data_IF_742205514192
#
_entry.id   IF_742205514192
#
_cell.length_a   1.000
_cell.length_b   1.000
_cell.length_c   1.000
_cell.angle_alpha   90.00
_cell.angle_beta   90.00
_cell.angle_gamma   90.00
#
_symmetry.space_group_name_H-M   'P 1'
#
loop_
_entity.id
_entity.type
_entity.pdbx_description
1 polymer ?
#
# COMPACT_ATOMS: atom_id res chain seq x y z
N UNK A 1 49.30 14.62 10.91
CA UNK A 1 48.10 15.05 10.54
C UNK A 1 47.12 13.49 10.47
N UNK A 2 46.84 13.44 11.63
CA UNK A 2 45.56 13.29 12.13
C UNK A 2 44.24 12.68 11.01
N UNK A 3 43.60 11.44 11.46
CA UNK A 3 42.32 11.00 11.57
C UNK A 3 41.36 11.70 10.50
N UNK A 4 40.17 10.85 9.52
CA UNK A 4 39.53 10.53 10.16
C UNK A 4 39.00 9.60 8.48
N UNK A 5 39.21 8.16 9.30
CA UNK A 5 38.46 6.71 8.74
C UNK A 5 37.00 7.24 8.94
N UNK A 6 36.41 7.19 7.77
CA UNK A 6 34.70 6.91 8.00
C UNK A 6 34.43 5.87 7.96
N UNK A 7 34.77 5.01 8.76
CA UNK A 7 33.78 3.63 9.12
C UNK A 7 32.46 3.94 8.57
N UNK A 8 32.28 3.15 7.46
CA UNK A 8 30.63 3.00 7.01
C UNK A 8 30.05 1.97 8.02
N UNK A 9 29.42 2.98 9.45
CA UNK A 9 28.40 2.03 9.79
C UNK A 9 27.79 1.42 9.21
N UNK A 10 27.50 0.32 9.65
CA UNK A 10 26.62 -1.24 9.27
C UNK A 10 25.20 -0.87 9.71
N UNK A 11 24.10 -0.67 8.72
CA UNK A 11 22.65 -0.37 8.91
C UNK A 11 22.38 -1.49 9.15
N UNK A 12 22.33 -1.70 10.42
CA UNK A 12 21.72 -3.17 10.92
C UNK A 12 20.16 -2.79 10.71
N UNK A 13 19.41 -3.45 9.83
CA UNK A 13 18.17 -3.49 8.99
C UNK A 13 18.07 -4.60 10.71
N UNK A 14 17.19 -4.03 11.52
CA UNK A 14 16.65 -4.52 12.45
C UNK A 14 15.41 -5.63 11.68
N UNK A 15 15.67 -6.79 12.33
CA UNK A 15 14.42 -8.00 11.55
C UNK A 15 13.54 -8.12 12.60
N UNK A 16 12.24 -8.88 12.15
CA UNK A 16 11.46 -8.74 13.07
C UNK A 16 11.49 -10.16 14.00
N UNK A 17 12.41 -10.51 14.01
CA UNK A 17 13.08 -11.11 15.39
C UNK A 17 13.96 -10.39 16.72
N UNK A 18 13.85 -9.31 15.86
CA UNK A 18 14.33 -8.00 16.99
C UNK A 18 13.57 -7.16 17.55
N UNK A 19 11.88 -6.80 17.23
CA UNK A 19 10.83 -6.39 18.18
C UNK A 19 9.47 -7.22 18.72
N UNK A 20 10.30 -8.00 19.60
CA UNK A 20 9.23 -8.58 20.59
C UNK A 20 8.18 -7.98 21.38
N UNK A 21 8.53 -6.66 21.42
CA UNK A 21 8.25 -6.06 22.65
C UNK A 21 7.77 -4.45 22.25
N UNK A 22 7.76 -4.13 20.29
CA UNK A 22 6.68 -2.99 20.10
C UNK A 22 5.34 -3.07 20.59
N UNK A 23 4.69 -2.67 21.29
CA UNK A 23 3.74 -2.12 21.65
C UNK A 23 2.54 -1.80 20.20
N UNK A 24 1.26 -2.37 20.05
CA UNK A 24 0.59 -2.12 18.86
C UNK A 24 0.67 -1.09 18.31
N UNK A 25 0.42 -0.04 19.24
CA UNK A 25 0.55 1.14 18.50
C UNK A 25 1.53 1.87 18.20
N UNK A 26 3.08 1.57 18.82
CA UNK A 26 4.28 2.23 18.28
C UNK A 26 4.63 1.44 16.88
N UNK A 27 3.91 0.30 16.59
CA UNK A 27 3.99 -0.55 15.62
C UNK A 27 3.18 -0.18 14.18
N UNK A 28 1.79 0.01 14.86
CA UNK A 28 1.12 1.04 13.92
C UNK A 28 1.30 2.44 13.29
N UNK A 29 2.06 2.71 14.43
CA UNK A 29 2.41 4.02 14.24
C UNK A 29 3.69 3.88 12.99
N UNK A 30 4.53 3.08 13.41
CA UNK A 30 5.58 2.41 12.30
C UNK A 30 4.90 2.36 10.96
N UNK A 31 4.11 1.68 10.83
CA UNK A 31 3.54 1.04 9.33
C UNK A 31 2.23 2.27 9.27
N UNK A 32 1.95 3.29 9.72
CA UNK A 32 1.31 4.45 8.80
C UNK A 32 2.26 5.83 8.30
N UNK A 33 3.66 5.66 9.40
CA UNK A 33 4.50 6.50 8.67
C UNK A 33 4.87 6.15 7.69
N UNK A 34 5.47 4.60 7.19
CA UNK A 34 6.22 4.05 6.03
C UNK A 34 4.76 3.77 5.25
N UNK A 35 3.71 3.51 5.15
CA UNK A 35 2.68 3.56 3.78
C UNK A 35 2.77 5.13 3.05
N UNK A 36 2.86 6.38 3.99
CA UNK A 36 2.67 7.71 3.63
C UNK A 36 4.06 8.01 2.80
N UNK A 37 5.08 6.97 3.66
CA UNK A 37 6.33 7.73 3.24
C UNK A 37 6.38 7.04 1.45
N UNK A 38 5.97 5.24 1.27
CA UNK A 38 6.13 4.86 -0.13
C UNK A 38 5.45 5.86 -0.76
N UNK A 39 4.00 6.20 -0.38
CA UNK A 39 3.79 7.42 -1.67
C UNK A 39 3.78 8.31 -1.63
N UNK A 40 4.76 9.32 -0.78
CA UNK A 40 5.68 10.47 -1.53
C UNK A 40 6.94 9.89 -1.82
N UNK A 41 8.18 9.01 -1.42
CA UNK A 41 8.81 8.23 -1.83
C UNK A 41 8.63 8.38 -3.64
N UNK A 42 7.24 7.48 -3.94
CA UNK A 42 6.61 7.32 -5.32
C UNK A 42 6.77 9.03 -5.94
N UNK A 43 5.62 9.74 -5.33
CA UNK A 43 5.74 11.13 -6.09
C UNK A 43 7.14 11.98 -6.57
N UNK A 44 8.10 11.72 -5.66
CA UNK A 44 9.70 11.71 -5.78
C UNK A 44 10.45 10.47 -6.75
N UNK A 45 10.11 10.61 -7.02
CA UNK A 45 10.56 9.12 -8.08
C UNK A 45 12.08 8.33 -7.51
N UNK A 46 11.79 8.41 -6.38
CA UNK A 46 12.80 7.64 -5.13
C UNK A 46 12.21 6.14 -5.35
N UNK A 47 12.60 5.30 -6.18
CA UNK A 47 12.24 3.46 -6.70
C UNK A 47 12.58 2.84 -5.26
N UNK A 48 13.78 3.17 -5.13
CA UNK A 48 14.77 1.94 -3.79
C UNK A 48 14.00 2.98 -2.52
N UNK A 49 14.17 4.00 -2.18
CA UNK A 49 13.62 4.54 -0.75
C UNK A 49 11.87 3.86 -0.59
N UNK A 50 11.15 4.32 -2.04
CA UNK A 50 9.56 3.12 -2.04
C UNK A 50 9.57 2.13 -1.83
N UNK A 51 10.76 1.49 -2.48
CA UNK A 51 10.52 0.07 -1.91
C UNK A 51 10.60 -0.55 -0.75
N UNK A 52 11.54 0.13 0.17
CA UNK A 52 12.14 -0.03 1.56
C UNK A 52 10.73 0.35 2.14
N UNK A 53 9.93 1.44 2.25
CA UNK A 53 9.06 2.28 2.55
C UNK A 53 7.54 1.08 2.68
N UNK A 54 7.59 0.62 1.67
CA UNK A 54 6.31 -0.30 1.32
C UNK A 54 6.98 -1.69 2.15
N UNK A 55 8.11 -2.12 1.90
CA UNK A 55 8.24 -3.25 2.49
C UNK A 55 8.51 -3.06 4.14
N UNK A 56 8.38 -1.95 4.63
CA UNK A 56 8.57 -1.62 6.38
C UNK A 56 7.25 -1.82 6.79
N UNK A 57 5.75 -1.57 5.77
CA UNK A 57 5.00 -2.26 5.82
C UNK A 57 4.78 -3.76 5.78
N UNK A 58 5.01 -4.23 4.56
CA UNK A 58 4.28 -5.43 4.16
C UNK A 58 5.02 -6.72 5.18
N UNK A 59 6.26 -6.56 6.10
CA UNK A 59 6.93 -7.47 6.71
C UNK A 59 6.12 -7.74 8.03
N UNK A 60 5.15 -6.63 8.44
CA UNK A 60 4.20 -6.76 9.98
C UNK A 60 3.23 -6.85 8.84
N UNK A 61 2.60 -6.16 8.29
CA UNK A 61 1.08 -6.63 7.59
C UNK A 61 0.70 -8.22 7.45
N UNK A 62 1.57 -8.61 6.97
CA UNK A 62 1.36 -10.14 6.41
C UNK A 62 2.73 -11.01 6.72
N UNK A 63 2.24 -11.24 8.42
CA UNK A 63 3.02 -12.18 9.29
C UNK A 63 3.67 -13.24 8.83
N UNK A 64 3.20 -14.29 8.02
CA UNK A 64 3.20 -15.06 7.64
C UNK A 64 4.71 -15.03 6.82
N UNK A 65 5.12 -14.19 6.30
CA UNK A 65 6.02 -14.19 5.05
C UNK A 65 7.31 -14.31 5.36
N UNK A 66 8.26 -14.14 4.91
CA UNK A 66 9.53 -14.62 5.21
C UNK A 66 10.19 -13.00 4.96
N UNK A 67 11.21 -12.34 4.87
CA UNK A 67 11.67 -10.61 5.14
C UNK A 67 11.67 -10.90 3.18
N UNK A 68 12.15 -11.84 2.48
CA UNK A 68 12.81 -11.96 1.09
C UNK A 68 10.90 -12.11 0.64
N UNK A 69 10.39 -12.33 1.02
CA UNK A 69 8.72 -12.36 0.51
C UNK A 69 8.27 -11.26 0.50
N UNK A 70 8.41 -10.84 1.39
CA UNK A 70 7.59 -8.88 2.25
C UNK A 70 8.46 -8.26 0.80
N UNK A 71 9.69 -8.29 0.93
CA UNK A 71 10.52 -7.65 0.19
C UNK A 71 10.06 -7.53 -1.11
N UNK A 72 10.04 -8.69 -1.80
CA UNK A 72 9.35 -9.26 -3.51
C UNK A 72 8.48 -8.73 -3.40
N UNK A 73 7.38 -8.74 -2.95
CA UNK A 73 5.78 -8.24 -2.57
C UNK A 73 5.78 -6.61 -2.38
N UNK A 74 6.36 -6.13 -1.78
CA UNK A 74 6.59 -4.35 -2.10
C UNK A 74 7.03 -4.26 -3.44
N UNK A 75 8.35 -4.93 -3.90
CA UNK A 75 8.84 -4.51 -5.12
C UNK A 75 7.83 -4.68 -6.30
N UNK A 76 6.76 -5.90 -6.07
CA UNK A 76 6.19 -5.83 -7.18
C UNK A 76 5.12 -5.13 -7.11
N UNK A 77 4.23 -4.07 -5.67
CA UNK A 77 3.52 -3.35 -5.29
C UNK A 77 4.38 -1.90 -6.51
N UNK A 78 5.53 -2.03 -6.22
CA UNK A 78 5.99 -0.58 -6.37
C UNK A 78 6.59 -0.32 -7.96
N UNK A 79 6.94 -1.75 -8.87
CA UNK A 79 6.65 -2.26 -10.14
C UNK A 79 5.42 -1.79 -10.37
N UNK A 80 4.28 -2.20 -9.64
CA UNK A 80 3.33 -1.56 -10.72
C UNK A 80 2.90 -0.09 -10.44
N UNK A 81 3.44 0.88 -9.68
CA UNK A 81 3.30 1.85 -9.33
C UNK A 81 3.83 2.73 -10.79
N UNK A 82 5.07 2.39 -10.69
CA UNK A 82 6.07 2.64 -12.35
C UNK A 82 5.39 2.25 -13.22
N UNK A 83 4.77 1.22 -13.48
CA UNK A 83 4.13 0.89 -14.56
C UNK A 83 2.80 1.82 -15.25
N UNK A 84 2.02 1.83 -13.90
CA UNK A 84 1.16 2.70 -13.76
C UNK A 84 1.42 4.27 -14.49
N UNK A 85 2.78 4.89 -14.16
CA UNK A 85 3.15 5.93 -14.80
C UNK A 85 3.71 6.09 -15.93
N UNK A 86 4.41 4.82 -16.42
CA UNK A 86 4.52 4.44 -17.70
C UNK A 86 3.57 4.54 -18.78
N UNK A 87 2.18 4.22 -17.85
CA UNK A 87 1.04 3.83 -18.92
C UNK A 87 0.37 5.50 -19.11
N UNK A 88 0.69 6.45 -18.05
CA UNK A 88 -0.09 7.78 -18.10
C UNK A 88 0.92 8.76 -18.78
N UNK A 89 1.71 8.47 -18.75
CA UNK A 89 2.91 9.67 -19.40
C UNK A 89 2.96 10.26 -20.61
N UNK A 90 2.74 9.02 -21.51
CA UNK A 90 2.24 9.58 -23.07
C UNK A 90 0.63 10.27 -23.27
N UNK A 91 -0.28 10.40 -22.46
CA UNK A 91 -1.24 11.15 -22.31
C UNK A 91 -1.34 12.56 -21.51
N UNK A 92 -0.02 12.90 -20.85
CA UNK A 92 0.28 14.08 -20.02
C UNK A 92 0.67 15.43 -21.78
N UNK A 93 -1.00 16.02 -21.27
CA UNK A 93 -0.52 17.51 -22.05
C UNK A 93 0.44 18.38 -21.86
N UNK A 94 1.00 19.27 -23.02
CA UNK A 94 1.62 20.31 -22.45
C UNK A 94 1.48 21.05 -21.45
N UNK A 95 0.05 20.85 -20.68
CA UNK A 95 -0.49 22.38 -19.81
C UNK A 95 -0.01 21.45 -18.48
N UNK A 96 0.07 19.94 -18.25
CA UNK A 96 0.28 19.19 -17.47
C UNK A 96 -1.20 18.49 -17.37
N UNK A 97 -2.18 18.55 -17.68
CA UNK A 97 -3.15 17.78 -17.29
C UNK A 97 -3.75 16.50 -18.24
N UNK A 98 -4.07 15.46 -17.43
CA UNK A 98 -4.23 14.34 -18.62
C UNK A 98 -5.40 14.14 -19.49
N UNK A 99 -4.67 13.64 -21.01
CA UNK A 99 -6.04 13.15 -21.90
C UNK A 99 -6.90 11.73 -21.54
N UNK A 100 -7.76 12.54 -20.74
CA UNK A 100 -8.30 11.44 -20.07
C UNK A 100 -9.04 10.15 -21.04
N UNK A 101 -10.22 10.30 -21.81
CA UNK A 101 -10.83 9.74 -22.94
C UNK A 101 -9.79 8.71 -23.44
N UNK A 102 -8.79 9.24 -24.23
CA UNK A 102 -7.87 8.14 -24.77
C UNK A 102 -6.48 7.06 -23.65
N UNK A 103 -6.30 7.71 -22.27
CA UNK A 103 -6.20 7.17 -21.08
C UNK A 103 -6.58 6.03 -20.57
N UNK A 104 -8.50 6.33 -20.07
CA UNK A 104 -9.42 4.99 -20.28
C UNK A 104 -9.15 4.01 -21.08
N UNK A 105 -9.34 4.29 -22.18
CA UNK A 105 -8.90 2.77 -23.28
C UNK A 105 -7.47 2.03 -23.54
N UNK A 106 -6.37 2.92 -22.69
CA UNK A 106 -5.15 2.58 -22.82
C UNK A 106 -4.89 0.60 -22.34
N UNK A 107 -3.58 0.67 -22.66
CA UNK A 107 -3.42 -1.20 -22.37
C UNK A 107 -2.76 -1.06 -20.86
N UNK A 108 -3.55 -0.78 -19.24
CA UNK A 108 -3.17 -0.94 -18.20
C UNK A 108 -2.65 -2.85 -17.89
N UNK A 109 -2.47 -3.53 -19.01
CA UNK A 109 -1.99 -4.82 -18.42
C UNK A 109 -0.71 -4.93 -17.79
N UNK A 110 0.16 -4.29 -17.76
CA UNK A 110 1.37 -4.43 -17.09
C UNK A 110 0.71 -3.85 -15.70
N UNK A 111 0.42 -2.37 -14.97
CA UNK A 111 -0.09 -2.59 -13.84
C UNK A 111 -0.34 -3.99 -13.09
N UNK A 112 -1.32 -4.78 -14.08
CA UNK A 112 -2.34 -6.24 -13.99
C UNK A 112 -1.23 -7.08 -13.35
N UNK A 113 -0.17 -7.57 -14.13
CA UNK A 113 0.64 -8.21 -14.17
C UNK A 113 1.32 -8.02 -12.87
N UNK A 114 1.75 -7.03 -12.21
CA UNK A 114 2.28 -6.78 -11.53
C UNK A 114 1.96 -6.79 -10.07
N UNK A 115 0.93 -6.65 -10.08
CA UNK A 115 -0.10 -6.48 -8.88
C UNK A 115 -0.72 -7.84 -9.20
N UNK A 116 -0.85 -8.99 -9.66
CA UNK A 116 -1.10 -9.84 -10.09
C UNK A 116 0.45 -10.92 -9.12
N UNK A 117 1.56 -10.24 -9.33
CA UNK A 117 2.91 -11.24 -8.66
C UNK A 117 2.43 -10.64 -7.80
N UNK A 118 2.03 -9.03 -7.19
CA UNK A 118 2.06 -9.08 -5.72
C UNK A 118 1.36 -10.23 -4.78
N UNK A 119 -0.23 -10.09 -5.37
CA UNK A 119 -1.28 -11.08 -4.87
C UNK A 119 -1.13 -12.85 -5.19
N UNK A 120 -0.06 -13.10 -5.76
CA UNK A 120 0.33 -14.66 -5.72
C UNK A 120 1.43 -14.59 -4.66
N UNK A 121 2.17 -13.69 -4.22
CA UNK A 121 3.29 -13.88 -3.65
C UNK A 121 2.83 -14.12 -2.29
N UNK A 122 1.57 -12.90 -1.94
CA UNK A 122 1.35 -12.35 -0.43
C UNK A 122 -0.25 -13.43 -0.18
N UNK A 123 -0.52 -14.18 -0.89
CA UNK A 123 -1.90 -15.40 -1.12
C UNK A 123 -2.99 -14.34 -1.27
N UNK A 124 -2.99 -13.63 -1.95
CA UNK A 124 -4.70 -12.62 -2.33
C UNK A 124 -5.27 -12.77 -3.50
N UNK A 125 -6.55 -13.09 -3.55
CA UNK A 125 -6.99 -13.32 -4.68
C UNK A 125 -6.81 -12.46 -5.56
N UNK A 126 -6.85 -13.15 -7.23
CA UNK A 126 -6.27 -11.76 -7.90
C UNK A 126 -7.10 -11.33 -8.54
N UNK A 127 -8.66 -11.06 -8.25
CA UNK A 127 -9.01 -10.09 -8.28
C UNK A 127 -8.31 -9.13 -7.57
N UNK A 128 -7.74 -8.81 -6.98
CA UNK A 128 -7.34 -7.76 -6.20
C UNK A 128 -6.38 -6.93 -7.33
N UNK A 129 -5.86 -7.55 -8.47
CA UNK A 129 -4.84 -6.75 -8.94
C UNK A 129 -5.81 -6.70 -10.32
N UNK A 130 -6.83 -6.51 -11.14
CA UNK A 130 -7.91 -6.12 -11.05
C UNK A 130 -8.54 -4.99 -10.92
N UNK A 131 -8.63 -5.22 -9.57
CA UNK A 131 -10.05 -4.00 -8.65
C UNK A 131 -8.65 -3.06 -8.48
N UNK A 132 -7.51 -2.89 -8.03
CA UNK A 132 -6.45 -1.72 -7.60
C UNK A 132 -6.27 -1.18 -9.21
N UNK A 133 -6.09 -2.46 -10.51
CA UNK A 133 -5.90 -1.22 -11.48
C UNK A 133 -7.20 -0.40 -12.13
N UNK A 134 -8.20 -1.35 -12.02
CA UNK A 134 -9.65 -0.34 -12.16
C UNK A 134 -9.83 0.86 -11.38
N UNK A 135 -9.25 0.95 -10.21
CA UNK A 135 -9.31 2.01 -8.78
C UNK A 135 -8.84 3.11 -9.51
N UNK A 136 -6.87 3.04 -9.99
CA UNK A 136 -6.33 3.65 -10.13
C UNK A 136 -6.33 4.28 -11.68
N UNK A 137 -6.92 3.49 -12.09
CA UNK A 137 -7.32 4.00 -13.66
C UNK A 137 -8.58 5.57 -13.44
N UNK A 138 -9.75 4.70 -12.74
CA UNK A 138 -10.88 5.66 -12.82
C UNK A 138 -10.36 6.78 -11.91
N UNK A 139 -9.71 7.01 -10.96
CA UNK A 139 -9.10 7.98 -10.09
C UNK A 139 -8.71 8.67 -11.42
N UNK A 140 -7.52 8.04 -12.29
CA UNK A 140 -7.30 9.50 -12.95
C UNK A 140 -8.16 9.94 -14.43
N UNK A 141 -9.16 8.96 -14.65
CA UNK A 141 -10.03 9.64 -15.64
C UNK A 141 -11.48 10.11 -15.34
N UNK A 142 -11.37 9.84 -13.84
CA UNK A 142 -12.98 10.63 -13.51
C UNK A 142 -13.90 9.88 -13.09
N UNK A 143 -13.83 8.58 -12.85
CA UNK A 143 -14.85 7.30 -12.73
C UNK A 143 -15.18 7.34 -11.13
N UNK A 144 -16.16 6.28 -11.05
CA UNK A 144 -15.93 5.85 -9.56
C UNK A 144 -14.88 4.61 -9.38
N UNK A 145 -13.57 5.45 -8.60
CA UNK A 145 -12.30 4.58 -8.17
C UNK A 145 -12.56 4.81 -6.80
N UNK A 146 -13.64 4.92 -5.97
CA UNK A 146 -14.24 4.11 -4.95
C UNK A 146 -14.62 2.83 -4.27
N UNK A 147 -15.21 2.26 -5.21
CA UNK A 147 -15.79 1.08 -5.44
C UNK A 147 -14.67 -0.02 -5.59
N UNK A 148 -13.99 -0.13 -6.68
CA UNK A 148 -12.79 -0.50 -6.97
C UNK A 148 -11.58 -0.24 -5.62
N UNK A 149 -11.08 0.16 -5.64
CA UNK A 149 -10.38 0.39 -4.34
C UNK A 149 -10.68 -0.27 -3.09
N UNK A 150 -11.96 0.35 -2.88
CA UNK A 150 -12.28 -0.63 -1.58
C UNK A 150 -12.22 -2.06 -1.76
N UNK A 151 -12.57 -2.84 -2.78
CA UNK A 151 -12.38 -4.12 -3.11
C UNK A 151 -11.20 -4.59 -3.39
N UNK A 152 -10.31 -4.38 -4.08
CA UNK A 152 -8.71 -4.23 -3.68
C UNK A 152 -8.63 -4.28 -2.20
N UNK A 153 -9.19 -3.49 -1.17
CA UNK A 153 -8.59 -3.09 -0.15
C UNK A 153 -9.00 -4.27 0.83
N UNK A 154 -9.98 -5.01 0.47
CA UNK A 154 -10.75 -6.15 1.15
C UNK A 154 -10.14 -7.52 0.82
N UNK A 155 -9.04 -7.58 -0.62
CA UNK A 155 -8.46 -8.93 -0.37
C UNK A 155 -7.64 -8.58 0.20
N UNK A 156 -6.67 -7.66 0.29
CA UNK A 156 -5.37 -7.64 0.84
C UNK A 156 -5.74 -7.40 2.69
N UNK A 157 -6.77 -7.13 3.37
CA UNK A 157 -7.14 -7.37 4.77
C UNK A 157 -7.49 -8.78 5.31
N UNK A 158 -8.40 -9.60 3.70
CA UNK A 158 -8.17 -10.84 4.07
C UNK A 158 -6.93 -11.72 4.16
N UNK A 159 -6.66 -11.48 3.29
CA UNK A 159 -4.82 -12.02 3.35
C UNK A 159 -3.99 -11.88 4.69
N UNK A 160 -4.06 -10.85 4.79
CA UNK A 160 -3.04 -10.32 6.04
C UNK A 160 -4.23 -10.80 7.68
N UNK A 161 -5.31 -11.04 7.46
CA UNK A 161 -5.85 -11.50 8.47
C UNK A 161 -5.91 -13.15 8.50
N UNK A 162 -5.65 -13.56 7.11
CA UNK A 162 -6.15 -15.33 7.26
C UNK A 162 -7.72 -15.19 6.85
N UNK A 163 -8.08 -14.14 6.91
CA UNK A 163 -9.96 -14.14 7.36
C UNK A 163 -10.51 -14.10 5.70
N UNK A 164 -10.94 -15.51 4.63
CA UNK A 164 -11.51 -15.42 3.72
C UNK A 164 -13.01 -14.80 3.95
N UNK A 165 -13.85 -15.01 4.65
CA UNK A 165 -15.17 -14.49 5.26
C UNK A 165 -15.09 -12.86 5.95
N UNK A 166 -14.20 -12.13 6.07
CA UNK A 166 -13.75 -10.59 6.32
C UNK A 166 -14.74 -10.37 5.77
N UNK A 167 -15.56 -9.30 5.71
CA UNK A 167 -16.10 -8.78 7.29
C UNK A 167 -17.02 -9.27 7.94
N UNK A 168 -16.77 -10.00 9.27
CA UNK A 168 -17.38 -10.42 10.36
C UNK A 168 -18.13 -9.19 10.73
N UNK A 169 -19.30 -9.15 9.97
CA UNK A 169 -20.76 -7.96 10.07
C UNK A 169 -21.70 -9.02 10.72
N UNK A 170 -21.86 -8.55 12.21
CA UNK A 170 -23.10 -9.45 13.08
C UNK A 170 -24.34 -8.63 12.44
N UNK A 171 -25.74 -9.23 12.64
CA UNK A 171 -26.88 -8.68 12.24
C UNK A 171 -27.38 -8.91 10.79
N UNK A 172 -28.38 -8.35 10.21
CA UNK A 172 -29.14 -8.49 9.06
C UNK A 172 -28.15 -7.52 7.79
N UNK A 173 -27.08 -6.75 8.28
CA UNK A 173 -26.10 -6.16 7.53
C UNK A 173 -24.88 -7.30 7.30
N UNK A 174 -25.43 -7.75 6.19
CA UNK A 174 -23.93 -9.03 5.81
C UNK A 174 -23.34 -8.21 4.47
N UNK A 175 -23.96 -7.48 3.76
CA UNK A 175 -23.16 -7.02 2.64
C UNK A 175 -22.65 -5.88 2.65
N UNK A 176 -20.96 -5.79 2.24
CA UNK A 176 -20.61 -3.98 2.33
C UNK A 176 -18.95 -4.72 2.71
N UNK A 177 -17.97 -3.80 2.65
CA UNK A 177 -16.35 -4.00 2.44
C UNK A 177 -16.05 -3.75 3.98
N UNK A 178 -16.51 -3.38 4.89
CA UNK A 178 -16.30 -3.33 6.36
C UNK A 178 -15.36 -1.72 6.46
N UNK A 179 -14.87 -1.76 7.91
CA UNK A 179 -14.69 -0.28 8.13
C UNK A 179 -12.80 -0.10 8.00
N UNK A 180 -12.15 -1.18 7.49
CA UNK A 180 -11.08 -1.51 7.23
C UNK A 180 -10.66 -0.78 5.45
N UNK A 181 -11.24 -1.34 4.46
CA UNK A 181 -11.26 -0.83 3.65
C UNK A 181 -11.33 0.90 3.54
N UNK A 182 -12.53 0.68 4.35
CA UNK A 182 -12.85 2.75 4.39
C UNK A 182 -11.98 3.31 4.96
N UNK A 183 -11.06 3.17 5.96
CA UNK A 183 -10.01 3.72 6.89
C UNK A 183 -9.16 4.34 5.35
N UNK A 184 -8.58 2.67 5.23
CA UNK A 184 -7.48 2.55 4.12
C UNK A 184 -7.46 4.25 3.26
N UNK A 185 -8.48 3.67 2.39
CA UNK A 185 -9.10 4.57 1.17
C UNK A 185 -8.95 6.33 1.69
N UNK A 186 -9.71 6.60 2.96
CA UNK A 186 -9.52 7.25 3.55
C UNK A 186 -8.29 8.32 3.43
N UNK A 187 -7.23 7.33 4.04
CA UNK A 187 -5.62 7.87 3.95
C UNK A 187 -4.84 8.08 2.97
N UNK A 188 -5.56 7.49 1.55
CA UNK A 188 -4.97 7.54 0.44
C UNK A 188 -5.45 8.78 0.06
N UNK A 189 -6.93 8.85 0.39
CA UNK A 189 -7.05 10.69 -0.02
C UNK A 189 -6.88 11.84 0.39
N UNK A 190 -6.24 11.95 1.63
CA UNK A 190 -5.76 12.33 2.66
C UNK A 190 -4.28 12.82 1.89
N UNK A 191 -3.44 11.48 1.02
CA UNK A 191 -1.88 11.38 0.74
C UNK A 191 -2.07 12.85 -0.07
N UNK A 192 -3.60 12.56 -1.15
CA UNK A 192 -3.35 13.20 -2.44
C UNK A 192 -3.52 14.50 -2.29
N UNK A 193 -4.20 15.10 -1.08
CA UNK A 193 -4.41 16.30 -0.63
C UNK A 193 -3.04 16.97 -0.69
N UNK A 194 -1.59 16.77 -0.98
CA UNK A 194 -0.01 17.05 -0.57
C UNK A 194 0.05 17.94 -0.02
N UNK A 195 -0.11 18.15 1.25
CA UNK A 195 -0.01 18.92 2.55
C UNK A 195 0.61 18.56 3.72
N UNK A 196 1.55 18.97 4.43
CA UNK A 196 1.64 18.50 5.46
C UNK A 196 0.57 17.83 6.75
N UNK A 197 -0.10 19.08 6.60
CA UNK A 197 -1.22 18.77 7.57
C UNK A 197 -2.44 17.25 7.30
N UNK A 198 -2.81 17.63 5.61
CA UNK A 198 -3.07 16.23 5.30
C UNK A 198 -2.61 14.89 5.52
N UNK A 199 -1.07 15.19 5.39
CA UNK A 199 -0.49 13.59 5.90
C UNK A 199 -0.52 13.24 6.87
N UNK A 200 -0.29 14.33 7.87
CA UNK A 200 -0.77 14.18 9.61
C UNK A 200 -1.36 13.47 9.43
N UNK A 201 -2.74 13.83 8.77
CA UNK A 201 -3.92 13.25 9.25
C UNK A 201 -4.12 11.85 8.55
N UNK A 202 -3.57 11.49 7.35
CA UNK A 202 -3.78 10.34 6.98
C UNK A 202 -2.76 9.26 7.57
N UNK A 203 -1.46 9.74 8.23
CA UNK A 203 -0.85 9.25 9.50
C UNK A 203 -1.69 8.45 10.49
N UNK A 204 -2.60 9.29 10.99
CA UNK A 204 -3.73 9.07 12.00
C UNK A 204 -4.86 8.10 11.63
N UNK A 205 -5.01 8.21 10.51
CA UNK A 205 -6.40 7.62 10.18
C UNK A 205 -5.72 6.11 9.74
N UNK A 206 -4.15 5.81 9.08
CA UNK A 206 -3.81 4.84 8.84
C UNK A 206 -3.00 3.90 10.37
N UNK A 207 -3.26 4.73 10.82
CA UNK A 207 -2.67 4.60 12.31
C UNK A 207 -3.82 3.37 12.80
N UNK A 208 -5.11 3.95 13.07
CA UNK A 208 -6.20 3.44 13.46
C UNK A 208 -6.60 1.78 12.52
N UNK A 209 -6.14 2.23 11.31
CA UNK A 209 -6.24 0.75 10.66
C UNK A 209 -5.53 -0.33 10.64
N UNK A 210 -4.08 0.00 10.92
CA UNK A 210 -2.87 -0.83 11.28
C UNK A 210 -3.13 -1.07 12.52
N UNK A 211 -2.95 -0.62 13.84
CA UNK A 211 -3.64 -0.74 14.74
C UNK A 211 -5.05 -2.08 14.82
N UNK A 212 -6.18 -1.71 14.39
CA UNK A 212 -7.24 -3.19 14.17
C UNK A 212 -6.35 -4.00 13.83
N UNK A 213 -5.86 -4.21 12.23
CA UNK A 213 -5.33 -5.21 11.66
C UNK A 213 -3.90 -6.05 12.67
N UNK A 214 -3.50 -5.61 13.51
CA UNK A 214 -2.64 -5.85 14.19
C UNK A 214 -3.15 -6.49 15.42
N UNK A 215 -3.98 -5.92 16.16
CA UNK A 215 -5.05 -6.48 17.26
C UNK A 215 -5.34 -7.80 16.93
N UNK A 216 -6.68 -7.92 15.60
CA UNK A 216 -6.91 -9.42 14.84
C UNK A 216 -6.30 -10.02 14.80
N UNK A 217 -4.59 -10.22 14.27
CA UNK A 217 -3.62 -10.85 14.42
C UNK A 217 -3.00 -11.39 15.07
N UNK A 218 -3.10 -10.96 16.25
CA UNK A 218 -2.69 -11.65 17.61
C UNK A 218 -3.57 -12.17 18.94
N UNK A 219 -5.00 -11.82 18.66
CA UNK A 219 -6.39 -12.75 18.91
C UNK A 219 -6.51 -14.14 18.34
N UNK A 220 -5.72 -14.54 17.39
CA UNK A 220 -5.58 -15.79 17.01
C UNK A 220 -4.61 -16.74 17.22
#
# INVERSE_FOLDING_TARGET
MSSTQLTQKDARTETVADAPDRSIDDLAEHMSENICKGFITHDDRQREACIEAFFEVDRYQFPYLSEEEAYRAATAYVDALWAKDDVEEPYVKDDGSLDRDPLDDADWSPVVDCLERRADIVGMSREYATATTDGWRKHKTGGDYWTPHMRAQLHEVRAALDAPEYPHKRGSSRHGLGPLPARYLVGIELHDMKSEEHWEEAVDVMQSYYAELLRNQRDD
#
